data_IF_027322929897
#
_entry.id   IF_027322929897
#
_cell.length_a   1.000
_cell.length_b   1.000
_cell.length_c   1.000
_cell.angle_alpha   90.00
_cell.angle_beta   90.00
_cell.angle_gamma   90.00
#
_symmetry.space_group_name_H-M   'P 1'
#
loop_
_entity.id
_entity.type
_entity.pdbx_description
1 polymer ?
#
# COMPACT_ATOMS: atom_id res chain seq x y z
N UNK A 1 4.64 9.10 7.24
CA UNK A 1 5.47 7.52 7.38
C UNK A 1 6.63 7.80 6.71
N UNK A 2 7.93 6.82 7.20
CA UNK A 2 9.67 7.05 6.37
C UNK A 2 9.27 5.75 5.42
N UNK A 3 9.28 5.80 4.18
CA UNK A 3 9.96 4.12 4.05
C UNK A 3 10.71 4.91 3.46
N UNK A 4 12.06 3.51 2.62
CA UNK A 4 12.75 3.88 2.13
C UNK A 4 12.67 4.28 0.30
N UNK A 5 13.07 4.90 -0.20
CA UNK A 5 13.04 4.51 -1.71
C UNK A 5 14.33 3.97 -2.49
N UNK A 6 14.19 2.73 -2.97
CA UNK A 6 15.41 1.98 -3.54
C UNK A 6 15.25 1.72 -4.83
N UNK A 7 14.29 2.45 -5.60
CA UNK A 7 14.57 2.49 -7.16
C UNK A 7 14.69 3.73 -7.61
N UNK A 8 15.06 4.45 -8.56
CA UNK A 8 15.14 5.43 -8.98
C UNK A 8 14.15 6.13 -9.66
N UNK A 9 13.25 6.93 -9.58
CA UNK A 9 11.83 7.75 -9.82
C UNK A 9 12.20 8.34 -11.01
N UNK A 10 11.22 7.92 -12.30
CA UNK A 10 11.34 8.28 -13.65
C UNK A 10 10.52 9.70 -13.57
N UNK A 11 11.37 10.69 -13.97
CA UNK A 11 11.66 12.12 -14.21
C UNK A 11 10.47 12.36 -15.49
N UNK A 12 9.90 11.83 -16.14
CA UNK A 12 8.61 11.97 -17.23
C UNK A 12 7.77 11.36 -16.55
N UNK A 13 7.53 10.39 -15.81
CA UNK A 13 6.55 10.14 -14.76
C UNK A 13 6.31 11.28 -13.71
N UNK A 14 6.85 11.80 -13.35
CA UNK A 14 6.84 12.95 -12.09
C UNK A 14 6.92 14.15 -12.77
N UNK A 15 7.21 14.33 -14.11
CA UNK A 15 6.67 15.83 -14.56
C UNK A 15 5.29 15.36 -15.16
N UNK A 16 4.49 14.31 -15.37
CA UNK A 16 3.43 13.63 -15.84
C UNK A 16 2.25 13.57 -14.43
N UNK A 17 2.72 14.00 -13.39
CA UNK A 17 2.28 14.03 -11.73
C UNK A 17 2.38 15.37 -10.99
N UNK A 18 3.22 16.38 -11.94
CA UNK A 18 3.76 17.16 -11.21
C UNK A 18 2.99 17.99 -10.04
N UNK A 19 1.30 18.20 -10.48
CA UNK A 19 0.22 18.63 -9.98
C UNK A 19 0.17 17.46 -8.30
N UNK A 20 0.44 16.46 -8.58
CA UNK A 20 0.08 15.37 -7.93
C UNK A 20 1.19 15.73 -6.34
N UNK A 21 2.33 15.55 -7.34
CA UNK A 21 3.59 16.26 -6.30
C UNK A 21 3.37 17.11 -5.21
N UNK A 22 2.89 18.05 -5.44
CA UNK A 22 3.05 19.15 -5.01
C UNK A 22 2.11 19.08 -3.47
N UNK A 23 1.16 18.54 -3.46
CA UNK A 23 0.48 18.09 -2.34
C UNK A 23 0.75 17.05 -1.68
N UNK A 24 1.38 16.19 -2.89
CA UNK A 24 1.97 14.28 -1.57
C UNK A 24 3.58 14.25 -1.52
N UNK A 25 3.77 14.01 -0.55
CA UNK A 25 5.05 13.24 -0.48
C UNK A 25 5.22 11.83 -0.81
N UNK A 26 6.06 11.72 -1.53
CA UNK A 26 6.82 10.16 -2.09
C UNK A 26 7.17 10.02 -1.17
N UNK A 27 6.77 8.91 -0.42
CA UNK A 27 7.44 8.05 0.68
C UNK A 27 8.24 6.58 0.36
N UNK A 28 7.96 6.25 -0.88
CA UNK A 28 8.51 5.11 -1.60
C UNK A 28 8.45 5.11 -3.27
N UNK A 29 9.70 4.91 -3.31
CA UNK A 29 9.52 3.81 -5.11
C UNK A 29 10.26 2.48 -4.51
N UNK A 30 9.73 1.68 -5.79
CA UNK A 30 10.28 0.36 -5.53
C UNK A 30 9.73 -0.27 -6.69
N UNK A 31 10.65 -1.17 -7.42
CA UNK A 31 10.21 -1.80 -8.88
C UNK A 31 9.45 -2.61 -8.45
N UNK A 32 8.31 -3.67 -9.03
CA UNK A 32 7.16 -4.32 -9.26
C UNK A 32 7.61 -5.44 -9.83
N UNK A 33 8.19 -6.17 -9.83
CA UNK A 33 8.87 -7.58 -10.88
C UNK A 33 7.05 -8.34 -11.27
N UNK A 34 6.63 -8.08 -12.26
CA UNK A 34 5.32 -8.61 -12.02
C UNK A 34 5.08 -10.24 -12.25
N UNK A 35 6.68 -10.86 -13.17
CA UNK A 35 6.49 -11.98 -13.12
C UNK A 35 7.34 -12.96 -12.08
N UNK A 36 7.48 -12.54 -10.52
CA UNK A 36 8.01 -12.97 -9.70
C UNK A 36 6.60 -12.04 -8.67
N UNK A 37 5.14 -12.22 -8.86
CA UNK A 37 3.92 -11.43 -8.34
C UNK A 37 3.99 -12.85 -7.20
N UNK A 38 4.54 -13.70 -7.12
CA UNK A 38 4.34 -14.72 -6.08
C UNK A 38 5.27 -14.38 -4.98
N UNK A 39 6.17 -13.40 -4.97
CA UNK A 39 7.61 -12.95 -4.14
C UNK A 39 6.59 -11.37 -3.57
N UNK A 40 6.55 -11.25 -1.92
CA UNK A 40 6.25 -10.32 -1.42
C UNK A 40 7.33 -9.39 -0.58
N UNK A 41 7.19 -8.31 -1.02
CA UNK A 41 7.85 -7.31 -1.43
C UNK A 41 7.40 -6.53 0.25
N UNK A 42 7.75 -6.07 1.35
CA UNK A 42 7.38 -5.72 2.80
C UNK A 42 7.60 -4.26 2.58
N UNK A 43 6.86 -3.65 2.86
CA UNK A 43 6.85 -2.08 2.99
C UNK A 43 7.01 -1.87 4.23
N UNK A 44 7.83 -1.09 5.09
CA UNK A 44 7.95 -1.25 6.65
C UNK A 44 8.35 0.35 7.43
N UNK A 45 7.20 0.79 8.04
CA UNK A 45 7.73 2.50 8.69
C UNK A 45 8.57 1.96 9.52
N UNK A 46 9.78 2.59 9.66
CA UNK A 46 10.72 1.59 10.71
C UNK A 46 10.69 2.74 11.38
N UNK A 47 10.37 4.21 11.41
CA UNK A 47 10.38 5.31 12.42
C UNK A 47 9.40 5.03 13.20
N UNK A 48 7.74 5.12 12.56
CA UNK A 48 6.79 5.57 13.64
C UNK A 48 6.03 4.11 14.18
N UNK A 49 5.91 3.03 13.68
CA UNK A 49 5.53 2.35 14.00
C UNK A 49 4.19 2.39 14.26
N UNK A 50 3.39 2.83 14.06
CA UNK A 50 2.23 2.71 13.90
C UNK A 50 1.22 2.61 12.99
N UNK A 51 0.11 2.31 13.47
CA UNK A 51 -0.92 2.25 12.01
C UNK A 51 -1.07 3.30 10.96
N UNK A 52 -1.47 2.93 9.96
CA UNK A 52 -1.44 4.34 9.03
C UNK A 52 -2.77 5.10 8.98
N UNK A 53 -3.79 4.27 9.72
CA UNK A 53 -4.99 4.65 9.52
C UNK A 53 -5.26 5.35 10.78
N UNK A 54 -5.80 4.51 11.93
CA UNK A 54 -5.74 4.45 13.64
C UNK A 54 -4.93 5.28 13.91
N UNK A 55 -3.54 5.41 13.65
CA UNK A 55 -2.18 5.83 14.58
C UNK A 55 -2.25 4.79 15.98
N UNK A 56 -2.92 3.82 16.04
CA UNK A 56 -2.52 3.17 17.33
C UNK A 56 -1.34 2.60 17.18
N UNK A 57 -0.86 1.95 17.96
CA UNK A 57 0.11 1.15 18.39
C UNK A 57 0.36 -0.36 19.12
N UNK A 58 1.48 -0.99 18.86
CA UNK A 58 1.39 -2.33 20.15
C UNK A 58 1.42 -1.68 21.46
N UNK A 59 0.72 -2.23 22.87
CA UNK A 59 0.13 -3.49 22.62
C UNK A 59 -1.56 -3.42 22.38
N UNK A 60 -2.07 -1.87 21.98
CA UNK A 60 -3.30 -1.58 21.86
C UNK A 60 -4.35 -2.03 20.37
N UNK A 61 -3.36 -2.06 19.65
CA UNK A 61 -3.51 -2.80 18.27
C UNK A 61 -2.51 -3.80 17.90
N UNK A 62 -2.62 -5.07 17.29
CA UNK A 62 -1.77 -6.39 16.80
C UNK A 62 -1.81 -5.71 14.97
N UNK A 63 -0.81 -6.17 14.51
CA UNK A 63 -0.28 -6.25 12.94
C UNK A 63 0.46 -7.62 12.55
N UNK A 64 -1.06 -8.64 12.86
CA UNK A 64 -0.70 -9.68 12.15
C UNK A 64 -1.29 -10.39 11.17
N UNK A 65 -2.19 -9.18 10.47
CA UNK A 65 -2.58 -9.79 8.91
C UNK A 65 -1.84 -9.25 8.36
N UNK A 66 -1.70 -10.04 6.66
CA UNK A 66 -1.09 -9.36 5.90
C UNK A 66 -2.14 -8.22 4.67
N UNK A 67 -1.98 -7.10 5.06
CA UNK A 67 -2.39 -5.54 5.00
C UNK A 67 -1.51 -5.64 3.14
N UNK A 68 -2.44 -5.40 2.16
CA UNK A 68 -1.83 -5.13 0.82
C UNK A 68 -1.45 -3.41 1.11
N UNK A 69 -0.20 -3.01 0.21
CA UNK A 69 -0.13 -1.72 0.49
C UNK A 69 -0.86 -0.82 -0.54
N UNK A 70 -0.97 -1.69 -1.63
CA UNK A 70 -2.43 -1.03 -2.37
C UNK A 70 -3.40 -2.12 -2.68
N UNK A 71 -4.66 -2.03 -3.14
CA UNK A 71 -5.81 -3.14 -3.06
C UNK A 71 -5.53 -4.53 -3.75
N UNK A 72 -5.42 -5.75 -3.72
CA UNK A 72 -5.47 -6.72 -4.35
C UNK A 72 -6.17 -6.63 -5.84
N UNK A 73 -7.31 -6.04 -5.63
CA UNK A 73 -8.25 -6.25 -6.71
C UNK A 73 -7.71 -5.31 -7.90
N UNK A 74 -6.65 -4.32 -7.64
CA UNK A 74 -5.87 -4.00 -8.74
C UNK A 74 -4.84 -4.74 -9.56
N UNK A 75 -4.58 -6.00 -8.88
CA UNK A 75 -3.54 -6.87 -9.51
C UNK A 75 -2.30 -6.72 -8.58
N UNK A 76 -2.77 -5.96 -7.23
CA UNK A 76 -1.10 -6.00 -6.65
C UNK A 76 -1.33 -7.34 -5.31
N UNK A 77 -0.61 -8.04 -5.69
CA UNK A 77 -0.10 -9.17 -5.02
C UNK A 77 0.85 -9.20 -4.09
N UNK A 78 1.58 -8.41 -4.39
CA UNK A 78 3.51 -8.56 -4.13
C UNK A 78 3.86 -7.46 -3.16
N UNK A 79 3.33 -5.99 -2.58
CA UNK A 79 3.07 -5.29 -2.14
C UNK A 79 2.86 -5.43 -0.81
N UNK A 80 3.24 -5.78 0.39
CA UNK A 80 2.71 -5.98 1.78
C UNK A 80 3.06 -4.27 2.79
N UNK A 81 1.90 -3.87 3.39
CA UNK A 81 2.61 -2.60 4.03
C UNK A 81 2.47 -3.64 5.69
N UNK A 82 3.40 -3.50 6.47
CA UNK A 82 3.63 -3.54 7.77
C UNK A 82 3.33 -2.89 8.75
N UNK A 83 2.28 -1.62 8.58
CA UNK A 83 2.03 -0.55 9.15
C UNK A 83 0.79 -0.41 9.08
N UNK A 84 -0.23 -1.43 8.95
CA UNK A 84 -1.49 -1.88 9.26
C UNK A 84 -2.22 -2.67 10.10
N UNK A 85 -2.69 -1.85 10.70
CA UNK A 85 -3.12 -2.86 12.12
C UNK A 85 -4.39 -3.76 11.59
N UNK A 86 -4.53 -4.68 12.46
CA UNK A 86 -5.43 -5.96 12.01
C UNK A 86 -7.19 -5.22 12.36
N UNK A 87 -7.33 -4.76 12.83
CA UNK A 87 -8.49 -4.08 12.71
C UNK A 87 -9.11 -2.98 11.54
N UNK A 88 -7.91 -2.11 11.62
CA UNK A 88 -8.36 -1.73 9.89
C UNK A 88 -8.29 -2.41 8.73
N UNK A 89 -6.84 -3.66 8.94
CA UNK A 89 -7.16 -4.19 7.40
C UNK A 89 -8.45 -5.06 7.38
N UNK A 90 -9.05 -5.50 8.73
CA UNK A 90 -10.35 -6.37 8.36
C UNK A 90 -11.44 -5.24 7.65
N UNK A 91 -11.45 -3.57 8.37
CA UNK A 91 -12.46 -2.95 8.01
C UNK A 91 -11.87 -2.54 6.39
N UNK A 92 -10.85 -2.58 5.80
CA UNK A 92 -10.46 -2.13 4.39
C UNK A 92 -10.59 -3.14 3.45
N UNK A 93 -10.48 -4.16 4.10
CA UNK A 93 -11.06 -5.45 3.07
C UNK A 93 -12.13 -6.32 2.54
N UNK A 94 -13.53 -5.09 3.45
CA UNK A 94 -14.37 -5.50 3.45
C UNK A 94 -14.55 -4.43 2.55
N UNK A 95 -14.63 -2.97 2.63
CA UNK A 95 -14.29 -1.63 1.54
C UNK A 95 -14.20 -1.88 0.08
N UNK A 96 -12.95 -2.55 -0.30
CA UNK A 96 -12.18 -3.65 -1.16
C UNK A 96 -12.95 -4.44 -1.90
N UNK A 97 -13.78 -5.49 -1.10
CA UNK A 97 -14.30 -6.55 -1.67
C UNK A 97 -16.16 -5.79 -2.22
N UNK A 98 -16.92 -4.97 -1.72
CA UNK A 98 -17.56 -3.84 -2.30
C UNK A 98 -17.35 -3.48 -2.78
N UNK A 99 -16.04 -2.73 -3.65
CA UNK A 99 -15.44 -2.18 -4.60
C UNK A 99 -15.20 -2.41 -6.13
N UNK A 100 -14.94 -3.98 -5.39
CA UNK A 100 -14.46 -4.88 -6.41
C UNK A 100 -15.79 -5.58 -7.40
N UNK A 101 -16.88 -5.81 -6.43
CA UNK A 101 -18.01 -6.07 -6.74
C UNK A 101 -18.18 -5.48 -7.83
N UNK A 102 -18.46 -3.79 -7.31
CA UNK A 102 -19.30 -2.60 -7.95
C UNK A 102 -18.52 -2.39 -9.52
N UNK A 103 -17.01 -2.72 -9.34
CA UNK A 103 -16.53 -2.73 -10.51
C UNK A 103 -16.64 -3.82 -11.89
N UNK A 104 -16.68 -4.94 -11.06
CA UNK A 104 -17.13 -6.05 -12.34
C UNK A 104 -17.67 -5.65 -13.32
N UNK A 105 -18.98 -5.18 -13.84
CA UNK A 105 -19.40 -4.45 -15.03
C UNK A 105 -18.54 -3.81 -16.13
N UNK A 106 -17.34 -3.42 -15.34
CA UNK A 106 -16.38 -2.48 -15.76
C UNK A 106 -15.13 -3.41 -16.25
N UNK A 107 -15.32 -4.58 -15.88
CA UNK A 107 -14.19 -5.78 -15.82
C UNK A 107 -13.53 -6.65 -17.06
N UNK A 108 -14.85 -6.22 -18.10
CA UNK A 108 -15.29 -7.38 -19.46
C UNK A 108 -14.46 -7.04 -20.37
#
# INVERSE_FOLDING_TARGET
MLINSNYPIDQEALRNLENLTREYDIIVSTEIDYNKSHIKNYLSDTVRKKCRFCKSKFPDVKFKSVAHAIPEYTGNKSLIATFECDNCNQYFSKLESEFANFMLPYNA
#
